data_IF_734100338574
#
_entry.id   IF_734100338574
#
_cell.length_a   1.000
_cell.length_b   1.000
_cell.length_c   1.000
_cell.angle_alpha   90.00
_cell.angle_beta   90.00
_cell.angle_gamma   90.00
#
_symmetry.space_group_name_H-M   'P 1'
#
loop_
_entity.id
_entity.type
_entity.pdbx_description
1 polymer ?
#
# COMPACT_ATOMS: atom_id res chain seq x y z
N UNK A 1 -46.81 43.03 25.77
CA UNK A 1 -45.57 43.56 25.75
C UNK A 1 -45.07 42.37 26.47
N UNK A 2 -44.03 41.14 25.81
CA UNK A 2 -43.96 39.95 26.70
C UNK A 2 -42.73 39.88 25.34
N UNK A 3 -41.25 40.27 25.57
CA UNK A 3 -40.31 39.59 24.96
C UNK A 3 -39.90 37.86 24.91
N UNK A 4 -40.09 36.74 24.32
CA UNK A 4 -39.80 35.30 24.57
C UNK A 4 -38.67 35.59 24.06
N UNK A 5 -37.64 35.42 24.63
CA UNK A 5 -36.06 35.41 24.50
C UNK A 5 -36.34 33.47 24.17
N UNK A 6 -35.73 33.16 22.78
CA UNK A 6 -35.47 31.83 22.53
C UNK A 6 -33.88 31.80 22.95
N UNK A 7 -33.57 31.21 23.35
CA UNK A 7 -31.86 30.74 23.64
C UNK A 7 -32.02 29.08 22.96
N UNK A 8 -31.53 29.16 21.98
CA UNK A 8 -31.27 28.18 20.73
C UNK A 8 -29.76 27.76 21.59
N UNK A 9 -29.39 26.77 22.43
CA UNK A 9 -28.44 25.54 22.36
C UNK A 9 -28.23 24.83 21.47
N UNK A 10 -27.60 24.98 20.26
CA UNK A 10 -26.98 24.34 19.37
C UNK A 10 -25.80 23.53 19.84
N UNK A 11 -26.05 22.89 20.59
CA UNK A 11 -25.23 21.67 20.40
C UNK A 11 -24.55 21.24 19.18
N UNK A 12 -23.99 20.93 18.62
CA UNK A 12 -23.60 20.41 17.67
C UNK A 12 -22.63 19.35 18.29
N UNK A 13 -22.82 18.18 18.11
CA UNK A 13 -22.27 16.32 17.98
C UNK A 13 -21.96 16.62 16.99
N UNK A 14 -20.43 16.58 16.70
CA UNK A 14 -19.82 16.25 15.53
C UNK A 14 -19.94 14.90 15.42
N UNK A 15 -20.62 14.45 14.89
CA UNK A 15 -21.09 12.22 14.72
C UNK A 15 -19.92 11.88 13.98
N UNK A 16 -18.50 11.81 13.50
CA UNK A 16 -17.81 11.79 12.38
C UNK A 16 -18.54 10.22 12.20
N UNK A 17 -19.14 10.33 11.12
CA UNK A 17 -19.66 8.75 10.15
C UNK A 17 -18.60 8.49 9.24
N UNK A 18 -16.90 8.39 9.89
CA UNK A 18 -16.37 6.96 9.47
C UNK A 18 -17.02 5.90 9.37
N UNK A 19 -17.26 5.27 8.59
CA UNK A 19 -18.16 4.25 8.37
C UNK A 19 -16.46 3.15 8.73
N UNK A 20 -16.20 3.27 9.94
CA UNK A 20 -15.28 2.18 10.22
C UNK A 20 -15.88 0.67 11.01
N UNK A 21 -15.95 -0.17 10.50
CA UNK A 21 -16.29 -1.19 10.92
C UNK A 21 -15.01 -1.76 11.66
N UNK A 22 -15.85 -1.46 12.41
CA UNK A 22 -15.22 -2.02 14.13
C UNK A 22 -15.20 -3.03 13.91
N UNK A 23 -14.46 -4.14 13.94
CA UNK A 23 -13.79 -5.52 14.51
C UNK A 23 -15.63 -6.41 14.64
N UNK A 24 -16.09 -7.20 14.18
CA UNK A 24 -16.82 -8.21 14.54
C UNK A 24 -16.06 -8.69 16.08
N UNK A 25 -17.19 -8.56 16.93
CA UNK A 25 -17.13 -9.11 18.10
C UNK A 25 -16.77 -10.62 18.23
N UNK A 26 -16.01 -10.72 19.09
CA UNK A 26 -15.33 -12.64 19.39
C UNK A 26 -14.15 -13.23 19.02
N UNK A 27 -13.48 -12.22 18.13
CA UNK A 27 -11.55 -12.73 18.27
C UNK A 27 -11.21 -12.02 19.14
N UNK A 28 -10.56 -12.37 20.33
CA UNK A 28 -9.34 -11.47 20.74
C UNK A 28 -7.87 -12.09 19.94
N UNK A 29 -7.96 -11.42 19.24
CA UNK A 29 -6.75 -11.59 18.37
C UNK A 29 -5.35 -11.46 19.84
N UNK A 30 -5.04 -11.81 20.04
CA UNK A 30 -4.06 -11.84 21.46
C UNK A 30 -2.71 -10.75 20.37
N UNK A 31 -3.71 -9.32 20.61
CA UNK A 31 -2.63 -8.68 20.57
C UNK A 31 -1.06 -8.85 21.44
N UNK A 32 -0.36 -9.73 21.28
CA UNK A 32 0.65 -10.00 21.72
C UNK A 32 1.74 -9.57 20.55
N UNK A 33 2.09 -8.73 19.93
CA UNK A 33 3.02 -8.42 19.05
C UNK A 33 4.22 -9.99 19.46
N UNK A 34 3.83 -10.75 18.21
CA UNK A 34 5.21 -11.73 18.22
C UNK A 34 6.44 -10.73 18.03
N UNK A 35 7.46 -10.86 18.66
CA UNK A 35 8.63 -10.33 18.85
C UNK A 35 9.18 -9.23 18.28
N UNK A 36 8.18 -8.22 18.47
CA UNK A 36 8.48 -6.66 17.72
C UNK A 36 8.22 -6.43 15.74
N UNK A 37 7.83 -7.29 15.31
CA UNK A 37 7.95 -7.44 14.05
C UNK A 37 7.50 -6.59 13.36
N UNK A 38 5.86 -6.05 13.76
CA UNK A 38 5.07 -4.73 13.70
C UNK A 38 5.93 -3.40 13.62
N UNK A 39 6.63 -3.14 15.29
CA UNK A 39 7.33 -2.58 14.93
C UNK A 39 8.66 -2.02 14.18
N UNK A 40 9.47 -3.32 13.55
CA UNK A 40 10.48 -3.34 12.57
C UNK A 40 9.56 -2.89 11.76
N UNK A 41 8.60 -3.71 10.96
CA UNK A 41 7.83 -3.84 9.93
C UNK A 41 8.00 -1.73 9.51
N UNK A 42 7.40 -1.37 10.67
CA UNK A 42 7.32 0.26 10.78
C UNK A 42 7.89 0.64 10.49
N UNK A 43 9.61 0.60 11.19
CA UNK A 43 10.52 1.52 11.15
C UNK A 43 11.48 1.60 9.66
N UNK A 44 11.05 0.45 8.58
CA UNK A 44 10.94 0.42 7.34
C UNK A 44 10.25 1.01 6.34
N UNK A 45 9.39 1.36 6.38
CA UNK A 45 8.09 1.88 6.03
C UNK A 45 8.49 3.66 6.19
N UNK A 46 8.80 3.97 7.41
CA UNK A 46 8.95 5.17 8.11
C UNK A 46 10.49 5.65 7.31
N UNK A 47 11.32 4.89 6.63
CA UNK A 47 12.55 4.77 6.97
C UNK A 47 13.31 5.36 7.64
N UNK A 48 12.84 4.81 9.15
CA UNK A 48 14.21 4.99 10.22
C UNK A 48 15.12 4.00 10.46
N UNK A 49 14.82 2.66 9.92
CA UNK A 49 16.22 1.62 9.96
C UNK A 49 16.04 1.64 8.08
N UNK A 50 17.61 2.12 7.93
CA UNK A 50 17.87 1.78 6.17
C UNK A 50 18.87 0.85 6.53
N UNK A 51 18.79 -0.01 5.27
CA UNK A 51 20.40 -0.78 4.88
C UNK A 51 20.54 -1.70 5.35
N UNK A 52 19.03 -2.92 5.07
CA UNK A 52 18.76 -3.68 5.17
C UNK A 52 18.07 -4.81 4.24
N UNK A 53 19.41 -5.96 4.47
CA UNK A 53 19.00 -6.87 3.11
C UNK A 53 18.21 -7.52 3.36
N UNK A 54 17.58 -8.07 4.76
CA UNK A 54 17.09 -9.44 5.08
C UNK A 54 16.28 -9.27 6.56
N UNK A 55 14.50 -9.92 5.99
CA UNK A 55 13.78 -10.11 7.32
C UNK A 55 14.38 -10.63 7.84
N UNK A 56 14.27 -10.24 9.97
CA UNK A 56 14.91 -11.10 10.55
C UNK A 56 14.10 -12.31 10.73
N UNK A 57 14.59 -13.10 11.37
CA UNK A 57 14.40 -14.31 11.70
C UNK A 57 12.71 -14.38 12.22
N UNK A 58 13.26 -13.30 13.72
CA UNK A 58 12.01 -13.65 14.37
C UNK A 58 10.54 -12.97 13.64
N UNK A 59 10.64 -12.29 12.41
CA UNK A 59 9.54 -11.38 11.43
C UNK A 59 9.13 -12.05 10.64
N UNK A 60 9.26 -13.46 10.64
CA UNK A 60 9.33 -14.02 9.31
C UNK A 60 7.91 -14.70 9.40
N UNK A 61 7.48 -15.07 9.91
CA UNK A 61 5.93 -15.82 9.96
C UNK A 61 5.31 -14.13 9.68
N UNK A 62 5.41 -12.91 10.79
CA UNK A 62 4.54 -11.65 10.83
C UNK A 62 4.36 -11.41 9.21
N UNK A 63 5.84 -11.37 8.90
CA UNK A 63 6.03 -10.74 7.13
C UNK A 63 5.21 -11.60 6.64
N UNK A 64 5.22 -13.16 6.52
CA UNK A 64 4.39 -13.83 5.50
C UNK A 64 2.78 -13.72 6.05
N UNK A 65 2.17 -13.51 7.33
CA UNK A 65 1.16 -13.25 7.19
C UNK A 65 0.77 -11.93 6.54
N UNK A 66 1.50 -10.28 6.65
CA UNK A 66 0.94 -9.40 6.00
C UNK A 66 1.10 -9.22 4.69
N UNK A 67 2.18 -9.79 4.29
CA UNK A 67 1.98 -9.82 2.87
C UNK A 67 0.75 -10.93 1.84
N UNK A 68 0.52 -11.82 2.66
CA UNK A 68 -0.84 -12.85 2.20
C UNK A 68 -1.60 -12.83 2.56
N UNK A 69 -2.23 -12.46 3.96
CA UNK A 69 -3.27 -11.59 4.31
C UNK A 69 -3.82 -10.77 3.56
N UNK A 70 -4.65 -10.07 4.09
CA UNK A 70 -5.42 -8.74 3.91
C UNK A 70 -4.72 -7.16 4.00
N UNK A 71 -3.68 -7.69 4.89
CA UNK A 71 -3.04 -6.29 5.61
C UNK A 71 -2.35 -5.44 4.37
N UNK A 72 -1.72 -6.40 3.88
CA UNK A 72 -1.05 -5.68 2.74
C UNK A 72 -1.90 -4.94 1.34
N UNK A 73 -2.75 -5.62 1.27
CA UNK A 73 -4.06 -5.52 0.20
C UNK A 73 -4.17 -3.67 1.05
N UNK A 74 -4.95 -4.02 1.93
CA UNK A 74 -5.56 -3.01 2.36
C UNK A 74 -4.65 -1.70 2.92
N UNK A 75 -3.36 -1.49 2.90
CA UNK A 75 -2.44 -0.83 2.83
C UNK A 75 -2.16 0.23 1.56
N UNK A 76 -2.01 -0.46 0.92
CA UNK A 76 -1.85 -0.70 -0.75
C UNK A 76 -3.05 0.17 -1.10
N UNK A 77 -4.80 0.01 -0.53
CA UNK A 77 -5.71 0.71 -0.93
C UNK A 77 -5.59 1.86 -0.60
N UNK A 78 -5.34 1.88 0.69
CA UNK A 78 -5.46 3.02 1.18
C UNK A 78 -4.51 4.50 0.46
N UNK A 79 -3.11 3.75 -0.22
CA UNK A 79 -2.51 4.52 -0.59
C UNK A 79 -3.41 4.89 -1.87
N UNK A 80 -3.56 4.07 -2.88
CA UNK A 80 -4.12 4.34 -4.14
C UNK A 80 -5.38 5.10 -4.15
N UNK A 81 -6.21 4.95 -2.75
CA UNK A 81 -7.33 6.10 -2.36
C UNK A 81 -6.71 7.37 -2.59
N UNK A 82 -5.67 7.70 -1.64
CA UNK A 82 -5.14 8.51 -1.12
C UNK A 82 -4.73 9.73 -2.36
N UNK A 83 -3.72 9.09 -3.06
CA UNK A 83 -3.47 9.24 -4.53
C UNK A 83 -4.26 9.76 -5.54
N UNK A 84 -5.47 8.67 -5.80
CA UNK A 84 -6.47 9.20 -6.14
C UNK A 84 -7.13 10.66 -6.02
N UNK A 85 -7.33 10.73 -5.18
CA UNK A 85 -8.28 12.11 -3.98
C UNK A 85 -7.52 13.22 -4.50
N UNK A 86 -5.94 12.91 -4.37
CA UNK A 86 -4.89 14.09 -4.40
C UNK A 86 -5.15 14.59 -6.03
N UNK A 87 -4.84 13.39 -7.07
CA UNK A 87 -4.32 13.36 -8.54
C UNK A 87 -5.86 14.44 -9.08
N UNK A 88 -7.30 13.89 -8.74
CA UNK A 88 -8.79 14.41 -9.03
C UNK A 88 -8.61 16.04 -8.60
N UNK A 89 -8.05 16.75 -7.55
CA UNK A 89 -7.83 17.73 -7.06
C UNK A 89 -6.57 18.76 -7.49
N UNK A 90 -6.27 18.25 -8.62
CA UNK A 90 -5.20 18.84 -10.00
C UNK A 90 -5.85 19.44 -10.66
N UNK A 91 -5.44 20.69 -11.19
CA UNK A 91 -5.66 21.47 -12.60
C UNK A 91 -4.53 20.95 -13.49
N UNK A 92 -4.83 20.53 -14.61
CA UNK A 92 -4.12 19.95 -15.86
C UNK A 92 -3.85 20.58 -16.59
N UNK A 93 -2.86 21.22 -17.18
CA UNK A 93 -1.89 22.42 -18.05
C UNK A 93 -2.63 21.63 -19.41
N UNK A 94 -2.81 20.66 -19.46
CA UNK A 94 -3.15 20.02 -20.72
C UNK A 94 -2.70 20.09 -22.11
N UNK A 95 -1.21 20.36 -21.83
CA UNK A 95 -0.21 20.10 -22.93
C UNK A 95 0.56 19.00 -23.06
N UNK A 96 0.22 17.97 -22.45
CA UNK A 96 0.83 16.64 -22.53
C UNK A 96 1.79 16.19 -22.14
N UNK A 97 2.18 17.15 -20.80
CA UNK A 97 3.35 17.56 -19.78
C UNK A 97 2.95 17.30 -18.78
N UNK A 98 1.64 16.98 -17.91
CA UNK A 98 1.22 16.59 -17.13
C UNK A 98 1.53 15.02 -16.95
N UNK A 99 2.50 14.73 -15.87
CA UNK A 99 3.02 13.34 -15.96
C UNK A 99 2.64 12.85 -15.09
N UNK A 100 2.69 11.30 -14.80
CA UNK A 100 2.45 10.79 -13.27
C UNK A 100 3.60 9.40 -13.28
N UNK A 101 4.81 9.16 -12.68
CA UNK A 101 5.53 8.45 -12.77
C UNK A 101 5.19 7.43 -11.80
N UNK A 102 5.18 6.19 -12.04
CA UNK A 102 4.75 4.84 -11.42
C UNK A 102 6.38 4.10 -11.60
N UNK A 103 6.96 4.34 -10.20
CA UNK A 103 7.93 3.01 -10.52
C UNK A 103 6.96 1.53 -10.42
N UNK A 104 7.96 0.30 -11.28
CA UNK A 104 7.27 -0.82 -11.44
C UNK A 104 7.75 -2.07 -10.68
N UNK A 105 8.34 -2.48 -10.07
CA UNK A 105 8.66 -3.21 -9.18
C UNK A 105 8.17 -3.15 -7.81
N UNK A 106 7.08 -4.36 -7.01
CA UNK A 106 6.47 -3.82 -5.47
C UNK A 106 5.69 -2.41 -5.89
N UNK A 107 4.98 -2.23 -6.83
CA UNK A 107 3.96 -1.05 -7.16
C UNK A 107 2.84 -1.36 -8.21
N UNK A 108 3.46 -1.54 -9.58
CA UNK A 108 2.43 -1.92 -10.37
C UNK A 108 2.33 -3.56 -10.63
N UNK A 109 3.63 -3.85 -10.54
CA UNK A 109 3.72 -5.40 -10.57
C UNK A 109 4.14 -5.68 -9.37
N UNK A 110 3.96 -7.13 -8.89
CA UNK A 110 4.30 -8.12 -7.74
C UNK A 110 4.94 -9.05 -8.14
N UNK A 111 6.15 -9.47 -7.25
CA UNK A 111 7.20 -10.91 -7.23
C UNK A 111 5.89 -11.38 -5.86
N UNK A 112 5.02 -11.42 -5.51
CA UNK A 112 4.58 -11.80 -4.23
C UNK A 112 4.43 -13.71 -4.93
N UNK A 113 4.44 -13.91 -5.75
CA UNK A 113 4.23 -15.32 -6.55
C UNK A 113 5.52 -15.89 -6.43
N UNK A 114 6.43 -15.36 -7.11
CA UNK A 114 7.98 -15.79 -6.96
C UNK A 114 8.64 -15.98 -5.26
N UNK A 115 8.22 -15.28 -4.28
CA UNK A 115 8.21 -15.39 -3.16
C UNK A 115 8.15 -15.94 -2.50
N UNK A 116 6.55 -16.32 -2.22
CA UNK A 116 5.61 -17.76 -1.78
C UNK A 116 6.01 -18.81 -3.06
N UNK A 117 6.37 -18.92 -4.13
CA UNK A 117 6.92 -20.06 -4.98
C UNK A 117 8.49 -20.51 -4.45
N UNK A 118 9.19 -19.81 -4.07
CA UNK A 118 10.63 -19.69 -4.06
C UNK A 118 11.26 -20.24 -2.91
N UNK A 119 9.48 -19.74 -1.90
CA UNK A 119 9.83 -20.10 -0.28
C UNK A 119 10.92 -19.19 0.56
N UNK A 120 10.80 -18.25 0.09
CA UNK A 120 11.89 -16.76 0.67
C UNK A 120 11.10 -15.75 1.03
N UNK A 121 9.51 -16.32 0.80
CA UNK A 121 8.73 -14.89 1.31
C UNK A 121 8.44 -14.73 2.82
N UNK A 122 8.90 -13.52 3.31
CA UNK A 122 9.23 -13.37 4.80
C UNK A 122 10.65 -14.20 5.23
N UNK A 123 11.40 -14.75 4.77
CA UNK A 123 12.29 -15.46 5.20
C UNK A 123 13.74 -14.71 5.41
N UNK A 124 14.39 -14.83 6.67
CA UNK A 124 15.62 -14.23 5.81
C UNK A 124 16.72 -14.46 5.19
N UNK A 125 16.61 -15.37 4.20
CA UNK A 125 17.29 -16.11 2.80
C UNK A 125 17.69 -15.08 2.16
N UNK A 126 18.65 -14.94 1.63
CA UNK A 126 18.80 -14.08 0.52
C UNK A 126 18.28 -14.68 -0.66
N UNK A 127 18.10 -13.79 -2.12
CA UNK A 127 17.73 -14.15 -2.92
C UNK A 127 18.45 -14.62 -3.94
N UNK A 128 18.27 -15.71 -4.50
CA UNK A 128 18.93 -16.20 -5.67
C UNK A 128 18.58 -14.83 -6.80
N UNK A 129 19.75 -14.61 -7.52
CA UNK A 129 19.21 -13.81 -8.53
C UNK A 129 18.80 -14.63 -9.77
N UNK A 130 19.78 -14.99 -9.86
CA UNK A 130 19.51 -16.26 -11.75
C UNK A 130 18.21 -16.49 -11.20
N UNK A 131 17.72 -17.33 -10.30
CA UNK A 131 16.24 -17.76 -10.34
C UNK A 131 15.02 -16.44 -10.91
N UNK A 132 15.34 -15.25 -9.85
CA UNK A 132 15.02 -14.01 -9.87
C UNK A 132 14.87 -13.37 -11.42
N UNK A 133 16.26 -13.40 -12.32
CA UNK A 133 16.08 -13.20 -13.17
C UNK A 133 15.39 -13.83 -14.95
N UNK A 134 15.17 -14.96 -14.10
CA UNK A 134 14.59 -15.91 -15.22
C UNK A 134 13.06 -15.63 -14.71
N UNK A 135 12.57 -15.73 -12.94
CA UNK A 135 11.13 -15.12 -13.13
C UNK A 135 10.56 -13.67 -14.23
N UNK A 136 11.67 -12.81 -13.74
CA UNK A 136 11.61 -11.66 -14.47
C UNK A 136 11.30 -11.80 -15.89
N UNK A 137 11.76 -13.01 -16.34
CA UNK A 137 12.32 -12.51 -18.02
C UNK A 137 10.80 -13.35 -18.63
N UNK A 138 10.32 -13.95 -18.07
CA UNK A 138 9.38 -14.91 -18.36
C UNK A 138 7.98 -13.42 -18.42
N UNK A 139 8.13 -12.53 -18.06
CA UNK A 139 7.37 -11.40 -18.35
C UNK A 139 5.89 -11.48 -18.04
N UNK A 140 5.40 -12.63 -17.01
CA UNK A 140 4.07 -12.88 -16.53
C UNK A 140 3.66 -12.11 -14.95
N UNK A 141 4.47 -11.21 -14.87
CA UNK A 141 4.65 -10.66 -13.28
C UNK A 141 2.50 -10.24 -13.57
N UNK A 142 1.88 -10.15 -11.94
CA UNK A 142 0.56 -10.02 -11.81
C UNK A 142 0.70 -8.46 -11.47
N UNK A 143 -0.50 -7.63 -12.35
CA UNK A 143 -0.78 -6.16 -12.15
C UNK A 143 -0.94 -6.31 -9.94
N UNK A 144 -0.91 -5.31 -9.53
CA UNK A 144 -1.28 -5.13 -8.69
C UNK A 144 -2.60 -5.01 -8.39
N UNK A 145 -3.90 -4.92 -8.16
CA UNK A 145 -5.07 -4.42 -8.53
C UNK A 145 -5.23 -3.06 -7.89
N UNK A 146 -4.50 -2.78 -6.97
CA UNK A 146 -5.00 -1.16 -6.42
C UNK A 146 -3.99 -0.15 -7.53
N UNK A 147 -2.78 -0.41 -7.81
CA UNK A 147 -2.18 0.00 -8.77
C UNK A 147 -3.00 -0.27 -10.11
N UNK A 148 -3.48 -0.78 -10.43
CA UNK A 148 -4.32 -0.95 -11.79
C UNK A 148 -5.61 0.02 -12.07
N UNK A 149 -6.05 -0.28 -10.57
CA UNK A 149 -7.25 1.16 -10.53
C UNK A 149 -6.88 2.16 -10.49
N UNK A 150 -5.60 2.89 -9.60
CA UNK A 150 -5.11 4.09 -9.89
C UNK A 150 -4.22 4.10 -11.08
N UNK A 151 -3.92 3.87 -12.25
CA UNK A 151 -3.54 3.55 -13.46
C UNK A 151 -4.31 4.34 -14.40
N UNK A 152 -5.59 3.16 -13.98
CA UNK A 152 -6.95 3.65 -15.39
C UNK A 152 -7.44 5.14 -14.68
N UNK A 153 -7.30 5.30 -13.46
CA UNK A 153 -8.08 6.74 -13.01
C UNK A 153 -7.03 7.50 -13.51
N UNK A 154 -6.02 7.75 -13.53
CA UNK A 154 -5.16 8.50 -14.00
C UNK A 154 -5.32 9.16 -15.42
N UNK A 155 -5.37 8.00 -16.26
CA UNK A 155 -5.36 8.00 -17.92
C UNK A 155 -6.44 8.95 -17.82
N UNK A 156 -7.93 8.19 -17.32
CA UNK A 156 -9.47 9.41 -17.40
C UNK A 156 -9.53 10.44 -17.22
N UNK A 157 -8.19 10.96 -16.07
CA UNK A 157 -7.67 12.31 -16.07
C UNK A 157 -6.93 13.02 -16.67
N UNK A 158 -6.37 12.23 -17.77
CA UNK A 158 -5.65 12.55 -18.35
C UNK A 158 -3.95 12.78 -18.10
N UNK A 159 -4.08 12.38 -17.17
CA UNK A 159 -2.10 12.44 -16.86
C UNK A 159 -2.02 11.43 -18.14
N UNK A 160 0.08 11.92 -18.34
CA UNK A 160 0.39 10.89 -19.25
C UNK A 160 1.51 9.96 -18.13
N UNK A 161 1.02 8.85 -18.05
CA UNK A 161 1.84 7.82 -17.37
C UNK A 161 3.15 7.25 -17.61
N UNK A 162 4.63 7.50 -16.81
CA UNK A 162 5.81 7.54 -17.49
C UNK A 162 6.23 6.10 -16.39
N UNK A 163 6.91 5.16 -16.79
CA UNK A 163 7.23 4.15 -15.59
C UNK A 163 8.64 4.52 -16.07
N UNK A 164 9.40 4.06 -14.61
CA UNK A 164 10.90 4.26 -14.52
C UNK A 164 10.91 3.05 -13.52
N UNK A 165 11.85 1.83 -13.76
CA UNK A 165 12.43 0.83 -13.50
C UNK A 165 13.66 0.63 -12.92
N UNK A 166 13.96 0.25 -12.09
CA UNK A 166 15.35 -0.55 -11.80
C UNK A 166 15.87 -1.66 -12.21
N UNK A 167 15.07 -2.41 -13.36
CA UNK A 167 15.35 -3.47 -14.23
C UNK A 167 16.11 -3.24 -14.80
N UNK A 168 17.43 -3.68 -15.46
CA UNK A 168 18.51 -3.31 -16.52
C UNK A 168 17.57 -3.44 -17.79
N UNK A 169 17.72 -2.57 -18.65
CA UNK A 169 17.09 -3.06 -20.15
C UNK A 169 18.64 -3.84 -21.01
N UNK A 170 17.71 -4.45 -21.73
CA UNK A 170 18.38 -5.93 -22.44
C UNK A 170 19.10 -5.38 -23.84
#
# INVERSE_FOLDING_TARGET
MRLTVFFFLATIVATCNADCHILQEGKIYLLRPWSGAASWHLTLETNNLQNRETVPMSCEKYIGHYMLDKQYQHDYELVANATTKYAKGLKLIGNSKDIWIFDVAERVLTNIPYYAWSNVLGKALPSNKTSFNEWIAEGKLPAVPEALRLYKTLLRLGFKVVYLTGIEEE
#
